data_IF_163902568198
#
_entry.id   IF_163902568198
#
_cell.length_a   1.000
_cell.length_b   1.000
_cell.length_c   1.000
_cell.angle_alpha   90.00
_cell.angle_beta   90.00
_cell.angle_gamma   90.00
#
_symmetry.space_group_name_H-M   'P 1'
#
loop_
_entity.id
_entity.type
_entity.pdbx_description
1 polymer ?
#
# COMPACT_ATOMS: atom_id res chain seq x y z
N UNK A 1 6.99 9.81 -11.53
CA UNK A 1 5.97 9.36 -10.66
C UNK A 1 4.72 9.67 -11.78
N UNK A 2 3.99 8.39 -11.54
CA UNK A 2 2.83 8.11 -12.80
C UNK A 2 1.77 7.93 -11.79
N UNK A 3 0.90 8.60 -12.56
CA UNK A 3 -0.82 8.41 -11.79
C UNK A 3 -1.45 7.65 -12.68
N UNK A 4 -1.83 6.41 -12.07
CA UNK A 4 -3.03 5.24 -12.66
C UNK A 4 -3.71 5.16 -11.99
N UNK A 5 -5.53 4.50 -12.39
CA UNK A 5 -6.48 4.41 -11.75
C UNK A 5 -6.72 3.10 -11.06
N UNK A 6 -7.84 2.73 -10.20
CA UNK A 6 -7.87 1.80 -9.47
C UNK A 6 -7.82 0.66 -9.73
N UNK A 7 -8.59 0.37 -11.39
CA UNK A 7 -8.32 -0.68 -12.03
C UNK A 7 -7.16 -1.36 -12.71
N UNK A 8 -6.12 -0.45 -12.65
CA UNK A 8 -4.36 -0.87 -12.84
C UNK A 8 -4.14 -1.38 -12.20
N UNK A 9 -3.51 -2.58 -12.35
CA UNK A 9 -2.79 -3.59 -11.26
C UNK A 9 -1.90 -2.47 -10.80
N UNK A 10 -1.58 -2.48 -9.10
CA UNK A 10 -0.46 -2.31 -8.78
C UNK A 10 0.73 -2.86 -8.83
N UNK A 11 2.32 -2.20 -8.94
CA UNK A 11 2.94 -3.31 -9.46
C UNK A 11 3.23 -4.76 -8.79
N UNK A 12 3.96 -6.00 -10.18
CA UNK A 12 4.00 -6.64 -9.50
C UNK A 12 4.54 -7.73 -8.23
N UNK A 13 5.47 -6.92 -8.03
CA UNK A 13 6.27 -6.94 -6.61
C UNK A 13 6.21 -6.88 -5.34
N UNK A 14 4.83 -5.88 -5.37
CA UNK A 14 4.01 -6.04 -4.37
C UNK A 14 3.06 -6.62 -4.39
N UNK A 15 2.76 -7.51 -5.00
CA UNK A 15 1.43 -8.39 -5.30
C UNK A 15 1.31 -9.35 -4.60
N UNK A 16 0.52 -9.85 -3.64
CA UNK A 16 0.48 -11.12 -2.99
C UNK A 16 0.20 -10.81 -1.59
N UNK A 17 0.31 -11.95 -0.83
CA UNK A 17 -0.39 -11.65 0.62
C UNK A 17 1.49 -11.77 1.59
N UNK A 18 1.04 -10.36 2.21
CA UNK A 18 2.25 -10.18 3.44
C UNK A 18 1.45 -10.23 5.05
N UNK A 19 2.46 -10.46 6.26
CA UNK A 19 2.08 -10.39 7.31
C UNK A 19 3.17 -9.55 7.98
N UNK A 20 2.74 -8.75 8.90
CA UNK A 20 3.16 -7.53 9.70
C UNK A 20 4.09 -8.18 10.47
N UNK A 21 5.27 -7.79 10.59
CA UNK A 21 7.10 -8.30 11.20
C UNK A 21 6.73 -7.96 12.81
N UNK A 22 6.05 -7.00 13.07
CA UNK A 22 5.99 -7.52 14.67
C UNK A 22 4.04 -8.52 14.78
N UNK A 23 3.46 -8.23 14.06
CA UNK A 23 2.31 -8.99 14.56
C UNK A 23 1.66 -9.44 13.69
N UNK A 24 1.97 -10.75 13.09
CA UNK A 24 1.47 -11.68 12.74
C UNK A 24 0.10 -12.09 12.15
N UNK A 25 -1.01 -11.48 13.11
CA UNK A 25 -2.24 -10.87 12.54
C UNK A 25 -2.59 -10.11 12.14
N UNK A 26 -1.81 -9.30 11.85
CA UNK A 26 -1.86 -8.26 10.87
C UNK A 26 -1.46 -8.44 9.58
N UNK A 27 -2.49 -8.64 8.34
CA UNK A 27 -2.07 -8.89 7.23
C UNK A 27 -2.32 -7.85 6.12
N UNK A 28 -1.12 -7.22 4.74
CA UNK A 28 -1.20 -6.76 3.74
C UNK A 28 -1.60 -7.51 2.28
N UNK A 29 -2.58 -7.38 2.01
CA UNK A 29 -3.35 -8.02 0.74
C UNK A 29 -3.10 -7.32 -0.50
N UNK A 30 -2.27 -7.28 -1.05
CA UNK A 30 -2.46 -6.73 -2.77
C UNK A 30 -2.47 -7.66 -4.02
N UNK A 31 -3.74 -7.35 -4.60
CA UNK A 31 -4.58 -7.98 -5.43
C UNK A 31 -5.19 -7.57 -6.89
N UNK A 32 -4.09 -6.96 -8.00
CA UNK A 32 -4.22 -5.99 -8.91
C UNK A 32 -4.28 -4.42 -8.12
N UNK A 33 -5.27 -3.98 -8.26
CA UNK A 33 -5.34 -2.60 -7.83
C UNK A 33 -5.67 -2.84 -6.87
N UNK A 34 -6.01 -4.34 -5.72
CA UNK A 34 -6.92 -4.10 -4.77
C UNK A 34 -6.24 -4.30 -3.23
N UNK A 35 -6.03 -3.27 -2.68
CA UNK A 35 -5.69 -3.65 -0.98
C UNK A 35 -6.35 -3.56 -0.29
N UNK A 36 -5.65 -4.74 0.75
CA UNK A 36 -6.79 -4.94 1.84
C UNK A 36 -5.39 -4.66 3.38
N UNK A 37 -5.66 -3.83 4.17
CA UNK A 37 -5.40 -4.11 5.80
C UNK A 37 -5.54 -4.04 6.39
N UNK A 38 -5.58 -5.04 7.66
CA UNK A 38 -6.58 -4.96 9.06
C UNK A 38 -7.18 -5.76 8.85
N UNK A 39 -7.62 -6.39 7.47
CA UNK A 39 -8.78 -6.77 7.23
C UNK A 39 -9.84 -5.74 6.27
N UNK A 40 -9.17 -4.55 6.07
CA UNK A 40 -10.18 -3.56 5.87
C UNK A 40 -9.66 -3.47 4.32
N UNK A 41 -11.01 -3.39 3.25
CA UNK A 41 -10.45 -2.99 2.19
C UNK A 41 -10.32 -1.58 2.02
N UNK A 42 -8.90 -1.29 1.57
CA UNK A 42 -8.58 0.52 1.23
C UNK A 42 -9.39 1.14 -0.12
N UNK A 43 -10.48 2.24 0.16
CA UNK A 43 -11.01 2.86 -0.32
C UNK A 43 -10.47 3.73 -1.28
N UNK A 44 -9.73 3.41 -2.20
CA UNK A 44 -9.27 4.94 -2.94
C UNK A 44 -9.44 5.23 -4.48
N UNK A 45 -9.85 6.10 -4.90
CA UNK A 45 -10.02 6.48 -6.53
C UNK A 45 -8.43 6.16 -7.45
N UNK A 46 -7.37 6.29 -7.52
CA UNK A 46 -6.19 6.22 -8.04
C UNK A 46 -5.12 6.37 -7.59
N UNK A 47 -3.53 5.91 -7.92
CA UNK A 47 -2.61 5.57 -7.28
C UNK A 47 -1.68 6.58 -8.11
N UNK A 48 -0.64 7.04 -7.08
CA UNK A 48 0.78 7.35 -7.74
C UNK A 48 1.87 6.21 -7.32
N UNK A 49 2.11 5.99 -8.41
CA UNK A 49 3.71 5.02 -8.35
C UNK A 49 4.83 5.94 -8.88
N UNK A 50 5.48 5.69 -8.06
CA UNK A 50 7.22 5.80 -8.34
C UNK A 50 8.48 5.13 -8.11
N UNK A 51 9.18 4.92 -8.82
CA UNK A 51 10.59 4.35 -8.41
C UNK A 51 11.59 5.45 -8.23
N UNK A 52 12.16 6.04 -6.84
CA UNK A 52 13.69 6.68 -6.87
C UNK A 52 14.13 5.53 -6.11
N UNK A 53 15.58 5.94 -6.75
CA UNK A 53 16.69 4.86 -5.57
C UNK A 53 17.06 4.12 -5.87
N UNK A 54 15.87 3.19 -6.49
CA UNK A 54 15.49 1.64 -6.47
C UNK A 54 13.93 1.48 -5.71
N UNK A 55 13.72 1.92 -4.84
CA UNK A 55 13.14 1.53 -4.01
C UNK A 55 11.72 2.06 -4.78
N UNK A 56 10.86 0.95 -4.78
CA UNK A 56 9.20 1.08 -5.59
C UNK A 56 8.37 1.87 -4.60
N UNK A 57 7.96 3.17 -4.89
CA UNK A 57 6.40 3.70 -4.08
C UNK A 57 5.37 4.01 -4.54
N UNK A 58 4.62 3.46 -3.86
CA UNK A 58 2.97 3.43 -4.28
C UNK A 58 2.11 4.03 -3.33
N UNK A 59 1.52 5.61 -3.79
CA UNK A 59 0.54 6.45 -3.08
C UNK A 59 -0.83 6.24 -3.40
N UNK A 60 -1.91 6.32 -2.45
CA UNK A 60 -3.00 5.79 -2.46
C UNK A 60 -3.62 7.15 -2.43
N UNK A 61 -4.19 7.51 -3.03
CA UNK A 61 -5.40 9.19 -3.50
C UNK A 61 -6.33 8.40 -3.27
N UNK A 62 -7.40 9.69 -3.23
CA UNK A 62 -8.69 9.78 -3.40
C UNK A 62 -8.95 11.43 -4.38
N UNK A 63 -9.89 11.77 -4.61
CA UNK A 63 -10.18 12.72 -5.74
C UNK A 63 -11.16 13.32 -4.94
N UNK A 64 -11.82 13.34 -4.18
CA UNK A 64 -12.19 14.09 -3.42
C UNK A 64 -11.64 15.21 -1.97
N UNK A 65 -10.80 15.87 -2.32
CA UNK A 65 -10.05 16.78 -1.53
C UNK A 65 -10.58 16.73 -0.19
N UNK A 66 -12.35 16.79 0.23
CA UNK A 66 -13.16 16.96 1.48
C UNK A 66 -12.53 15.64 2.35
N UNK A 67 -13.00 14.46 1.65
CA UNK A 67 -12.57 13.65 2.14
C UNK A 67 -11.12 12.88 2.67
N UNK A 68 -9.83 13.66 1.61
CA UNK A 68 -8.88 13.32 1.50
C UNK A 68 -7.91 13.03 3.15
N UNK A 69 -8.74 14.09 4.47
CA UNK A 69 -7.36 14.24 5.71
C UNK A 69 -8.24 13.10 6.33
N UNK A 70 -9.27 12.94 5.95
CA UNK A 70 -10.33 11.67 6.78
C UNK A 70 -9.61 9.96 6.26
N UNK A 71 -9.68 10.08 5.07
CA UNK A 71 -9.02 9.03 3.76
C UNK A 71 -7.52 8.75 4.87
N UNK A 72 -6.50 9.50 4.58
CA UNK A 72 -4.55 9.89 5.20
C UNK A 72 -5.00 9.28 6.85
N UNK A 73 -6.34 9.55 7.75
CA UNK A 73 -6.19 8.64 9.22
C UNK A 73 -6.21 7.38 9.04
N UNK A 74 -7.27 6.95 8.16
CA UNK A 74 -8.15 6.07 8.70
C UNK A 74 -7.55 4.69 7.69
N UNK A 75 -7.11 4.58 6.46
CA UNK A 75 -6.25 4.19 5.63
C UNK A 75 -4.79 4.10 5.66
N UNK A 76 -4.26 2.94 4.81
CA UNK A 76 -3.18 2.87 4.72
C UNK A 76 -2.76 4.05 3.14
N UNK A 77 -1.75 4.56 3.20
CA UNK A 77 -1.87 5.66 2.06
C UNK A 77 -0.64 5.58 1.41
N UNK A 78 0.28 5.00 1.86
CA UNK A 78 1.78 4.47 0.97
C UNK A 78 2.06 3.32 1.37
N UNK A 79 2.23 2.40 -0.04
CA UNK A 79 3.48 1.73 0.01
C UNK A 79 4.75 1.27 -0.51
N UNK A 80 5.37 0.86 -0.16
CA UNK A 80 6.89 0.87 -0.46
C UNK A 80 7.90 -0.30 -0.23
N UNK A 81 8.46 -0.57 -1.41
CA UNK A 81 8.76 -1.62 -1.54
C UNK A 81 10.53 -1.00 -1.75
N UNK A 82 11.59 -1.47 -0.65
CA UNK A 82 12.73 -1.50 -0.81
C UNK A 82 13.71 -1.85 -1.94
N UNK A 83 14.86 -1.55 -2.17
CA UNK A 83 15.87 -2.02 -2.82
C UNK A 83 16.07 -3.95 -2.46
N UNK A 84 15.85 -3.75 -1.15
CA UNK A 84 16.59 -4.82 -0.40
C UNK A 84 15.40 -5.59 -0.21
N UNK A 85 14.11 -5.85 -0.63
CA UNK A 85 13.06 -6.21 -0.51
C UNK A 85 12.40 -6.25 0.62
N UNK A 86 12.16 -5.12 1.39
CA UNK A 86 11.56 -4.54 2.57
C UNK A 86 10.32 -3.76 1.66
N UNK A 87 8.96 -4.78 2.57
CA UNK A 87 7.80 -4.00 2.05
C UNK A 87 7.23 -3.41 3.02
N UNK A 88 6.71 -1.99 3.38
CA UNK A 88 6.39 -1.39 3.94
C UNK A 88 5.17 -0.65 3.81
N UNK A 89 4.09 -0.59 4.56
CA UNK A 89 2.96 0.00 4.79
C UNK A 89 3.09 1.31 5.53
N UNK A 90 2.43 2.35 4.98
CA UNK A 90 1.86 3.50 6.10
C UNK A 90 1.00 4.52 5.90
N UNK A 91 0.42 4.88 7.38
CA UNK A 91 -0.13 6.15 6.94
C UNK A 91 0.04 7.23 8.15
N UNK A 92 -0.65 8.23 7.89
CA UNK A 92 -0.41 9.58 9.36
C UNK A 92 -0.48 9.22 10.30
N UNK A 93 -0.64 7.92 11.30
CA UNK A 93 -0.41 7.49 12.65
C UNK A 93 0.03 6.20 12.38
N UNK A 94 0.38 5.36 11.13
CA UNK A 94 0.81 4.00 11.39
C UNK A 94 2.28 3.46 10.07
N UNK A 95 2.77 3.36 10.57
CA UNK A 95 3.75 2.82 9.81
C UNK A 95 4.76 1.34 10.29
N UNK A 96 4.60 0.46 8.98
CA UNK A 96 4.69 -1.17 9.79
C UNK A 96 5.47 -1.92 8.62
N UNK A 97 6.67 -2.29 8.74
CA UNK A 97 6.60 -3.63 7.26
C UNK A 97 6.31 -4.97 7.70
N UNK A 98 6.29 -5.16 6.39
CA UNK A 98 5.46 -6.65 6.04
C UNK A 98 6.57 -7.10 5.38
N UNK A 99 6.50 -8.60 5.72
CA UNK A 99 7.28 -10.06 5.33
C UNK A 99 6.65 -10.72 4.63
N UNK A 100 6.83 -11.69 3.28
CA UNK A 100 6.08 -12.40 2.39
C UNK A 100 5.63 -13.39 3.37
N UNK A 101 4.19 -14.00 3.07
CA UNK A 101 3.99 -15.40 3.68
C UNK A 101 4.30 -16.33 2.89
N UNK A 102 5.98 -17.14 3.59
CA UNK A 102 6.22 -18.19 3.22
C UNK A 102 5.14 -19.05 3.85
N UNK A 103 4.64 -19.66 2.77
CA UNK A 103 3.81 -21.43 2.22
C UNK A 103 5.07 -22.37 3.32
#
# INVERSE_FOLDING_TARGET
MKQLGRDVPIPAAMQGRWIDAEDSAVELVVEGGEVTCFGQRVEYDYKLVDEENGALTVTLMVDNAVYEESFQRSNITGLVLTPEGEFHAYNVKFASQFIPTTD
#
